data_IF_693604466917
#
_entry.id   IF_693604466917
#
_cell.length_a   1.000
_cell.length_b   1.000
_cell.length_c   1.000
_cell.angle_alpha   90.00
_cell.angle_beta   90.00
_cell.angle_gamma   90.00
#
_symmetry.space_group_name_H-M   'P 1'
#
loop_
_entity.id
_entity.type
_entity.pdbx_description
1 polymer ?
#
# COMPACT_ATOMS: atom_id res chain seq x y z
N UNK A 1 -19.63 -50.49 45.89
CA UNK A 1 -18.91 -51.50 44.99
C UNK A 1 -18.89 -50.32 43.42
N UNK A 2 -20.37 -50.63 43.26
CA UNK A 2 -21.02 -50.39 41.68
C UNK A 2 -20.76 -48.92 41.17
N UNK A 3 -20.48 -47.82 42.06
CA UNK A 3 -19.94 -46.70 41.20
C UNK A 3 -18.48 -46.41 40.66
N UNK A 4 -18.20 -46.77 41.80
CA UNK A 4 -16.57 -46.79 41.66
C UNK A 4 -16.45 -47.11 40.19
N UNK A 5 -17.15 -48.93 39.96
CA UNK A 5 -16.77 -49.35 38.86
C UNK A 5 -17.48 -48.30 37.53
N UNK A 6 -18.60 -47.73 37.74
CA UNK A 6 -19.22 -46.99 36.42
C UNK A 6 -18.08 -45.91 36.33
N UNK A 7 -17.36 -45.17 37.42
CA UNK A 7 -16.60 -43.93 37.46
C UNK A 7 -14.97 -44.24 36.48
N UNK A 8 -15.17 -45.43 36.96
CA UNK A 8 -13.87 -46.41 36.30
C UNK A 8 -14.17 -46.46 34.64
N UNK A 9 -15.02 -46.99 34.25
CA UNK A 9 -15.73 -47.51 33.07
C UNK A 9 -15.42 -45.97 31.92
N UNK A 10 -16.30 -45.19 32.48
CA UNK A 10 -16.49 -43.82 32.36
C UNK A 10 -15.36 -43.25 31.66
N UNK A 11 -13.77 -43.05 33.04
CA UNK A 11 -12.71 -42.09 32.84
C UNK A 11 -11.99 -43.35 31.76
N UNK A 12 -12.48 -43.97 31.46
CA UNK A 12 -11.44 -45.54 30.58
C UNK A 12 -11.96 -45.29 29.08
N UNK A 13 -13.40 -44.79 29.02
CA UNK A 13 -13.86 -44.53 28.12
C UNK A 13 -13.62 -43.29 27.26
N UNK A 14 -13.67 -42.04 27.89
CA UNK A 14 -13.27 -40.50 27.66
C UNK A 14 -11.82 -40.40 27.71
N UNK A 15 -10.88 -41.49 28.12
CA UNK A 15 -9.30 -41.31 27.86
C UNK A 15 -9.12 -42.78 26.67
N UNK A 16 -9.53 -43.57 26.17
CA UNK A 16 -9.86 -44.59 25.23
C UNK A 16 -10.32 -43.27 23.82
N UNK A 17 -11.39 -42.54 24.46
CA UNK A 17 -11.96 -41.62 22.67
C UNK A 17 -11.37 -40.65 22.63
N UNK A 18 -10.08 -40.16 23.55
CA UNK A 18 -9.36 -38.97 23.55
C UNK A 18 -7.83 -39.94 22.40
N UNK A 19 -8.15 -41.41 22.98
CA UNK A 19 -6.84 -41.73 21.78
C UNK A 19 -6.91 -42.26 20.83
N UNK A 20 -8.41 -41.95 20.19
CA UNK A 20 -8.00 -42.45 18.79
C UNK A 20 -8.45 -41.02 18.28
N UNK A 21 -8.41 -39.71 18.32
CA UNK A 21 -8.97 -38.16 18.05
C UNK A 21 -7.34 -37.34 17.98
N UNK A 22 -6.51 -38.24 17.80
CA UNK A 22 -4.72 -37.11 18.01
C UNK A 22 -4.81 -36.70 16.55
N UNK A 23 -6.08 -36.61 15.63
CA UNK A 23 -6.41 -35.44 14.26
C UNK A 23 -7.06 -34.44 14.26
N UNK A 24 -8.03 -34.44 15.37
CA UNK A 24 -9.23 -33.90 15.58
C UNK A 24 -8.09 -32.62 16.77
N UNK A 25 -7.38 -33.16 17.87
CA UNK A 25 -6.77 -32.33 18.64
C UNK A 25 -5.51 -31.37 17.84
N UNK A 26 -4.91 -32.12 17.12
CA UNK A 26 -4.07 -31.29 15.69
C UNK A 26 -4.56 -30.44 14.87
N UNK A 27 -5.87 -30.82 14.44
CA UNK A 27 -6.98 -29.66 14.12
C UNK A 27 -6.72 -28.52 14.54
N UNK A 28 -7.43 -28.85 16.02
CA UNK A 28 -7.86 -27.80 16.41
C UNK A 28 -6.53 -26.81 17.27
N UNK A 29 -5.11 -27.19 17.66
CA UNK A 29 -4.36 -26.33 17.73
C UNK A 29 -3.68 -25.74 16.25
N UNK A 30 -3.69 -26.52 15.06
CA UNK A 30 -3.32 -25.63 14.05
C UNK A 30 -4.33 -24.54 13.66
N UNK A 31 -5.68 -24.85 14.08
CA UNK A 31 -6.26 -23.56 13.95
C UNK A 31 -6.29 -22.32 15.11
N UNK A 32 -5.99 -22.50 16.09
CA UNK A 32 -5.30 -21.67 17.22
C UNK A 32 -4.35 -21.01 16.98
N UNK A 33 -3.19 -21.56 16.48
CA UNK A 33 -1.84 -21.45 15.78
C UNK A 33 -2.40 -19.89 14.72
N UNK A 34 -3.34 -20.64 13.78
CA UNK A 34 -3.50 -19.85 12.34
C UNK A 34 -4.08 -18.44 13.19
N UNK A 35 -5.17 -18.60 13.82
CA UNK A 35 -6.13 -17.40 14.22
C UNK A 35 -4.96 -16.44 15.02
N UNK A 36 -4.15 -16.93 16.02
CA UNK A 36 -3.20 -16.13 16.18
C UNK A 36 -2.36 -15.66 15.22
N UNK A 37 -1.79 -15.70 14.46
CA UNK A 37 -1.14 -15.27 13.08
C UNK A 37 -1.32 -14.36 12.66
N UNK A 38 -3.40 -14.61 12.01
CA UNK A 38 -3.81 -13.76 11.49
C UNK A 38 -4.18 -12.67 12.32
N UNK A 39 -4.51 -12.61 13.65
CA UNK A 39 -4.78 -11.61 14.69
C UNK A 39 -3.43 -11.05 14.89
N UNK A 40 -2.34 -11.69 14.95
CA UNK A 40 -0.70 -10.58 15.45
C UNK A 40 -0.99 -9.88 13.90
N UNK A 41 -1.19 -10.69 12.97
CA UNK A 41 -1.03 -9.29 11.77
C UNK A 41 -2.28 -8.39 11.99
N UNK A 42 -3.42 -8.48 12.29
CA UNK A 42 -4.34 -7.51 12.53
C UNK A 42 -3.58 -6.63 13.62
N UNK A 43 -3.06 -6.79 14.91
CA UNK A 43 -2.90 -5.94 15.49
C UNK A 43 -1.21 -5.17 15.18
N UNK A 44 -0.37 -5.72 14.01
CA UNK A 44 0.79 -5.48 13.43
C UNK A 44 0.23 -4.31 12.80
N UNK A 45 -1.31 -4.17 11.82
CA UNK A 45 -1.66 -3.62 11.02
C UNK A 45 -2.21 -2.42 11.43
N UNK A 46 -2.75 -2.22 12.78
CA UNK A 46 -3.48 -1.16 13.80
C UNK A 46 -2.05 0.21 13.98
N UNK A 47 -0.88 -0.31 14.34
CA UNK A 47 -0.14 0.56 14.45
C UNK A 47 0.92 0.98 12.81
N UNK A 48 0.59 0.36 11.85
CA UNK A 48 0.98 0.50 10.52
C UNK A 48 -0.19 1.50 10.08
N UNK A 49 -1.25 1.24 9.96
CA UNK A 49 -2.17 2.95 9.59
C UNK A 49 -1.90 3.40 9.98
N UNK A 50 -1.30 3.71 11.62
CA UNK A 50 -1.21 5.12 12.25
C UNK A 50 -0.02 5.61 11.53
N UNK A 51 1.01 4.85 11.52
CA UNK A 51 2.10 5.44 10.49
C UNK A 51 2.26 5.86 9.53
N UNK A 52 1.18 5.39 8.04
CA UNK A 52 0.69 5.56 7.22
C UNK A 52 0.14 6.91 7.08
N UNK A 53 -0.67 7.23 7.88
CA UNK A 53 -1.15 8.83 7.86
C UNK A 53 -0.38 9.70 8.08
N UNK A 54 0.83 9.63 8.77
CA UNK A 54 1.88 10.47 9.47
C UNK A 54 3.16 10.55 8.57
N UNK A 55 3.94 9.45 7.79
CA UNK A 55 5.13 9.56 6.63
C UNK A 55 5.23 8.74 5.67
N UNK A 56 4.99 9.67 4.91
CA UNK A 56 5.64 9.46 3.64
C UNK A 56 6.85 10.11 3.23
N UNK A 57 7.96 10.47 4.44
CA UNK A 57 9.21 11.46 3.75
C UNK A 57 10.04 10.91 3.03
N UNK A 58 10.07 11.68 1.64
CA UNK A 58 10.83 11.14 0.47
C UNK A 58 12.58 11.46 0.87
N UNK A 59 13.06 10.58 1.70
CA UNK A 59 14.65 11.32 1.40
C UNK A 59 15.18 10.73 0.08
N UNK A 60 15.89 12.54 -0.13
CA UNK A 60 16.51 12.40 -1.27
C UNK A 60 17.98 12.12 -1.13
N UNK A 61 18.48 11.54 -0.95
CA UNK A 61 20.06 10.74 -1.48
C UNK A 61 20.31 11.14 -3.37
N UNK A 62 20.96 12.08 -3.60
CA UNK A 62 21.47 12.29 -5.04
C UNK A 62 23.02 11.90 -4.79
N UNK A 63 23.33 11.14 -5.33
CA UNK A 63 24.74 10.61 -5.51
C UNK A 63 25.29 11.23 -6.58
N UNK A 64 26.45 12.07 -5.85
CA UNK A 64 27.21 12.68 -7.12
C UNK A 64 28.97 12.29 -7.93
N UNK A 65 28.53 11.90 -8.78
CA UNK A 65 29.52 12.18 -9.77
C UNK A 65 29.77 13.39 -10.37
N UNK A 66 31.07 13.91 -10.30
CA UNK A 66 31.51 15.44 -10.72
C UNK A 66 32.04 15.57 -11.58
N UNK A 67 32.01 16.60 -12.28
CA UNK A 67 32.62 17.87 -13.21
C UNK A 67 32.89 18.46 -12.78
N UNK A 68 34.59 19.02 -12.75
CA UNK A 68 34.68 20.23 -11.96
C UNK A 68 34.68 21.51 -12.38
N UNK A 69 33.93 22.16 -11.69
CA UNK A 69 33.50 23.72 -11.96
C UNK A 69 33.98 24.77 -10.25
N UNK A 70 34.38 25.47 -10.63
CA UNK A 70 35.62 26.28 -9.57
C UNK A 70 34.31 27.43 -8.60
N UNK A 71 34.68 27.96 -7.55
CA UNK A 71 33.64 27.46 -6.53
C UNK A 71 33.12 29.43 -6.37
N UNK A 72 33.56 30.47 -7.14
CA UNK A 72 33.36 31.69 -6.66
C UNK A 72 32.20 32.20 -7.80
N UNK A 73 31.50 32.04 -8.59
CA UNK A 73 29.91 33.17 -9.15
C UNK A 73 28.47 32.72 -8.20
N UNK A 74 28.44 33.93 -7.29
CA UNK A 74 27.11 34.21 -7.33
C UNK A 74 26.66 35.08 -8.08
N UNK A 75 24.87 34.92 -8.90
CA UNK A 75 24.16 36.06 -8.79
C UNK A 75 23.40 35.98 -7.87
N UNK A 76 23.38 37.82 -7.61
CA UNK A 76 22.75 38.28 -6.71
C UNK A 76 22.10 39.13 -7.81
N UNK A 77 20.62 38.95 -7.54
CA UNK A 77 19.33 39.74 -7.79
C UNK A 77 19.18 41.25 -7.57
N UNK A 78 18.85 42.20 -8.02
CA UNK A 78 17.99 43.09 -7.56
C UNK A 78 16.75 43.27 -7.32
N UNK A 79 16.51 43.78 -5.40
CA UNK A 79 14.81 44.13 -5.42
C UNK A 79 14.17 45.21 -6.93
N UNK A 80 12.82 45.03 -6.64
CA UNK A 80 11.89 45.87 -7.16
C UNK A 80 11.65 45.75 -8.56
N UNK A 81 10.84 45.61 -9.00
CA UNK A 81 9.52 46.40 -9.76
C UNK A 81 8.62 45.84 -9.15
N UNK A 82 7.58 46.68 -9.86
CA UNK A 82 5.98 46.88 -9.67
C UNK A 82 5.38 45.63 -9.14
N UNK A 83 4.84 46.15 -7.73
CA UNK A 83 3.73 44.82 -7.04
C UNK A 83 4.03 43.62 -6.61
N UNK A 84 5.38 42.82 -7.02
CA UNK A 84 5.65 42.01 -6.45
C UNK A 84 6.47 42.14 -5.42
N UNK A 85 6.56 41.98 -3.83
CA UNK A 85 7.55 41.84 -2.76
C UNK A 85 8.14 40.29 -3.28
N UNK A 86 9.32 40.25 -3.81
CA UNK A 86 10.46 39.61 -3.88
C UNK A 86 10.41 39.44 -1.87
N UNK A 87 10.21 38.20 -1.81
CA UNK A 87 10.34 37.48 -0.78
C UNK A 87 11.86 36.13 0.00
N UNK A 88 12.43 35.70 -1.35
CA UNK A 88 13.58 35.33 -0.76
C UNK A 88 14.40 35.34 -1.66
N UNK A 89 15.35 35.88 -1.23
CA UNK A 89 16.61 36.07 -1.42
C UNK A 89 17.85 34.70 -0.93
N UNK A 90 17.77 33.76 -1.93
CA UNK A 90 18.49 32.35 -1.80
C UNK A 90 19.56 32.52 -2.87
N UNK A 91 20.71 32.07 -2.28
CA UNK A 91 22.20 32.17 -3.13
C UNK A 91 22.10 30.39 -4.00
N UNK A 92 21.73 30.86 -5.22
CA UNK A 92 21.85 29.73 -6.12
C UNK A 92 23.08 29.68 -6.37
N UNK A 93 23.48 28.24 -5.92
CA UNK A 93 25.15 27.81 -6.45
C UNK A 93 24.63 27.29 -7.50
N UNK A 94 26.24 27.30 -8.26
CA UNK A 94 26.21 26.73 -10.13
C UNK A 94 26.00 24.96 -9.57
N UNK A 95 26.43 24.34 -8.62
CA UNK A 95 26.26 23.20 -7.78
C UNK A 95 24.82 22.52 -7.75
N UNK A 96 24.01 23.61 -7.13
CA UNK A 96 22.59 23.34 -6.71
C UNK A 96 21.68 23.72 -7.15
N UNK A 97 21.83 24.65 -8.44
CA UNK A 97 20.38 25.46 -9.44
C UNK A 97 21.32 25.45 -10.63
N UNK A 98 22.03 24.22 -11.15
CA UNK A 98 22.88 24.60 -12.64
C UNK A 98 21.71 24.72 -13.60
N UNK A 99 20.30 23.94 -13.90
CA UNK A 99 19.31 24.61 -14.64
C UNK A 99 18.78 25.70 -14.52
N UNK A 100 18.77 26.00 -13.30
CA UNK A 100 17.70 27.83 -12.89
C UNK A 100 18.80 28.41 -13.16
N UNK A 101 19.87 29.13 -13.22
CA UNK A 101 20.73 29.73 -13.60
C UNK A 101 20.81 29.60 -15.51
N UNK A 102 21.01 28.45 -16.12
CA UNK A 102 20.83 28.34 -17.41
C UNK A 102 19.96 28.87 -17.91
N UNK A 103 18.92 28.70 -17.19
CA UNK A 103 17.55 29.34 -18.02
C UNK A 103 17.61 30.94 -17.61
N UNK A 104 17.95 31.59 -16.24
CA UNK A 104 17.91 32.87 -15.82
C UNK A 104 18.90 33.16 -17.03
N UNK A 105 20.11 32.81 -17.34
CA UNK A 105 20.40 33.63 -18.36
C UNK A 105 20.03 33.58 -20.04
N UNK A 106 19.85 32.60 -20.46
CA UNK A 106 18.69 32.78 -21.54
C UNK A 106 17.35 33.29 -21.54
N UNK A 107 17.50 33.83 -20.88
CA UNK A 107 15.57 34.58 -20.58
C UNK A 107 16.25 35.95 -21.03
N UNK A 108 15.17 36.90 -21.96
CA UNK A 108 14.86 37.74 -22.90
C UNK A 108 14.98 38.89 -21.62
N UNK A 109 13.44 38.98 -20.52
CA UNK A 109 12.97 39.95 -19.84
C UNK A 109 13.34 40.05 -18.60
N UNK A 110 13.65 41.18 -18.39
CA UNK A 110 13.64 41.44 -16.86
C UNK A 110 12.41 40.73 -16.05
N UNK A 111 11.77 40.54 -16.07
CA UNK A 111 10.41 39.70 -15.59
C UNK A 111 10.69 38.23 -15.21
N UNK A 112 10.96 37.83 -16.92
CA UNK A 112 11.22 36.48 -16.51
C UNK A 112 12.54 35.85 -16.39
N UNK A 113 13.27 36.60 -16.26
CA UNK A 113 14.63 36.38 -15.27
C UNK A 113 14.15 36.66 -13.58
N UNK A 114 13.40 37.50 -13.73
CA UNK A 114 13.14 37.37 -11.78
C UNK A 114 11.97 35.83 -11.31
N UNK A 115 11.39 35.60 -12.36
CA UNK A 115 10.09 34.19 -11.99
C UNK A 115 11.09 33.27 -12.12
N UNK A 116 12.21 32.81 -13.06
CA UNK A 116 12.55 32.22 -13.16
C UNK A 116 13.66 31.56 -11.92
N UNK A 117 14.59 32.60 -11.66
CA UNK A 117 15.05 32.62 -10.10
C UNK A 117 14.05 32.74 -9.07
N UNK A 118 13.42 32.60 -8.84
CA UNK A 118 12.30 32.55 -7.76
C UNK A 118 11.92 31.05 -7.65
N UNK A 119 11.30 30.62 -8.76
CA UNK A 119 11.00 29.43 -8.79
C UNK A 119 12.05 28.34 -8.63
N UNK A 120 13.06 29.09 -9.43
CA UNK A 120 14.83 27.74 -8.83
C UNK A 120 14.98 28.00 -7.56
N UNK A 121 15.05 29.27 -6.51
CA UNK A 121 14.96 29.14 -5.44
C UNK A 121 13.75 28.92 -4.28
N UNK A 122 12.36 28.72 -4.62
CA UNK A 122 11.44 27.81 -4.04
C UNK A 122 12.05 26.45 -4.50
N UNK A 123 12.45 25.40 -5.67
CA UNK A 123 13.01 24.53 -5.52
C UNK A 123 14.10 24.23 -4.46
N UNK A 124 14.95 24.97 -4.42
CA UNK A 124 16.00 24.30 -3.70
C UNK A 124 15.45 24.54 -2.56
N UNK A 125 15.15 25.20 -2.08
CA UNK A 125 14.28 25.21 -0.65
C UNK A 125 13.19 24.54 -0.24
N UNK A 126 12.52 23.44 -1.33
CA UNK A 126 11.45 22.76 -1.39
C UNK A 126 10.01 23.30 -0.80
N UNK A 127 10.18 24.27 -1.05
CA UNK A 127 8.87 24.93 -0.68
C UNK A 127 7.90 25.23 -2.08
N UNK A 128 8.43 24.95 -3.29
CA UNK A 128 7.82 25.16 -5.01
C UNK A 128 6.93 24.01 -4.63
N UNK A 129 6.72 22.49 -3.87
CA UNK A 129 5.51 21.38 -3.73
C UNK A 129 5.62 21.12 -2.87
N UNK A 130 4.29 20.83 -2.73
CA UNK A 130 4.12 20.65 -0.88
C UNK A 130 5.27 19.09 -0.75
N UNK A 131 4.86 19.03 1.06
CA UNK A 131 5.99 18.24 1.33
C UNK A 131 5.56 16.84 1.61
N UNK A 132 3.97 17.42 1.27
CA UNK A 132 2.78 15.88 1.59
C UNK A 132 2.16 16.21 0.71
N UNK A 133 1.52 15.27 0.03
CA UNK A 133 0.05 15.12 -0.60
C UNK A 133 -1.27 14.67 0.28
N UNK A 134 -2.24 15.81 0.62
CA UNK A 134 -3.19 14.94 1.20
C UNK A 134 -3.54 13.62 0.72
N UNK A 135 -3.95 12.78 1.38
CA UNK A 135 -4.89 11.46 1.00
C UNK A 135 -6.19 11.72 1.00
N UNK A 136 -6.71 11.89 -0.56
CA UNK A 136 -8.09 11.65 -0.45
C UNK A 136 -8.68 10.44 -0.49
N UNK A 137 -8.00 9.18 -0.73
CA UNK A 137 -8.58 7.88 -0.74
C UNK A 137 -9.29 7.45 0.12
N UNK A 138 -10.87 7.42 0.04
CA UNK A 138 -12.01 6.96 0.80
C UNK A 138 -11.67 6.40 1.69
N UNK A 139 -10.69 5.56 2.74
CA UNK A 139 -10.46 4.44 2.87
C UNK A 139 -12.09 4.85 4.37
N UNK A 140 -12.95 5.09 4.00
CA UNK A 140 -14.27 4.94 4.44
C UNK A 140 -13.93 3.14 5.45
N UNK A 141 -13.96 3.62 6.81
CA UNK A 141 -14.05 2.46 7.52
C UNK A 141 -13.23 1.14 8.30
N UNK A 142 -11.72 1.62 8.08
CA UNK A 142 -11.03 1.06 8.49
C UNK A 142 -10.75 -0.61 8.67
N UNK A 143 -10.98 -1.18 7.92
CA UNK A 143 -10.97 -2.39 7.36
C UNK A 143 -10.00 -2.69 6.92
N UNK A 144 -8.91 -2.34 7.30
CA UNK A 144 -7.37 -2.21 6.01
C UNK A 144 -7.13 -3.72 7.29
N UNK A 145 -6.83 -4.76 6.61
CA UNK A 145 -5.66 -5.88 7.13
C UNK A 145 -6.65 -6.72 7.36
N UNK A 146 -8.54 -6.41 7.65
CA UNK A 146 -8.89 -7.27 7.80
C UNK A 146 -9.00 -8.47 7.26
N UNK A 147 -8.80 -10.23 7.98
CA UNK A 147 -8.76 -10.78 7.59
C UNK A 147 -9.82 -11.60 6.83
N UNK A 148 -10.28 -11.94 5.84
CA UNK A 148 -11.87 -12.25 5.29
C UNK A 148 -12.00 -14.00 5.23
N UNK A 149 -10.61 -14.47 5.11
CA UNK A 149 -10.95 -15.86 5.04
C UNK A 149 -9.92 -16.49 4.13
N UNK A 150 -9.79 -18.35 4.49
CA UNK A 150 -8.81 -18.73 3.49
C UNK A 150 -9.84 -19.72 2.54
N UNK A 151 -9.46 -19.71 1.38
CA UNK A 151 -10.56 -20.27 -0.04
C UNK A 151 -9.61 -20.69 -0.40
N UNK A 152 -10.28 -22.02 -1.79
CA UNK A 152 -10.01 -22.82 -2.54
C UNK A 152 -9.47 -21.57 -3.79
N UNK A 153 -8.67 -21.53 -4.32
CA UNK A 153 -7.85 -21.15 -5.70
C UNK A 153 -7.25 -22.12 -6.58
N UNK A 154 -7.46 -22.70 -7.82
CA UNK A 154 -7.02 -23.35 -8.47
C UNK A 154 -7.42 -22.86 -9.96
N UNK A 155 -6.25 -22.57 -10.75
CA UNK A 155 -5.99 -21.69 -11.78
C UNK A 155 -7.28 -21.51 -12.81
N UNK A 156 -8.17 -21.99 -12.94
CA UNK A 156 -9.65 -21.51 -13.62
C UNK A 156 -10.90 -21.87 -12.93
N UNK A 157 -11.73 -20.72 -12.42
CA UNK A 157 -11.26 -19.21 -12.88
C UNK A 157 -10.41 -18.58 -11.29
N UNK A 158 -9.41 -17.62 -11.16
CA UNK A 158 -8.60 -17.80 -9.78
C UNK A 158 -10.12 -16.76 -8.85
N UNK A 159 -9.97 -17.10 -7.52
CA UNK A 159 -10.81 -16.34 -6.95
C UNK A 159 -10.53 -14.70 -6.84
N UNK A 160 -9.34 -14.12 -7.32
CA UNK A 160 -9.28 -12.54 -7.42
C UNK A 160 -8.51 -12.62 -8.82
N UNK A 161 -9.12 -11.72 -9.89
CA UNK A 161 -8.54 -11.94 -11.11
C UNK A 161 -8.08 -10.45 -11.39
N UNK A 162 -7.86 -9.48 -10.98
CA UNK A 162 -7.51 -8.17 -11.01
C UNK A 162 -6.42 -7.93 -11.43
N UNK A 163 -5.20 -7.70 -10.60
CA UNK A 163 -3.66 -7.72 -10.17
C UNK A 163 -3.12 -9.03 -9.79
N UNK A 164 -1.85 -9.23 -10.30
CA UNK A 164 -1.27 -10.87 -9.75
C UNK A 164 0.81 -10.06 -10.01
N UNK A 165 1.13 -10.52 -8.74
CA UNK A 165 2.73 -10.08 -8.57
C UNK A 165 3.38 -11.43 -7.84
N UNK A 166 4.72 -11.20 -8.00
CA UNK A 166 5.29 -12.37 -7.09
C UNK A 166 5.99 -11.74 -6.42
N UNK A 167 6.73 -11.67 -4.83
CA UNK A 167 7.66 -10.97 -4.22
C UNK A 167 8.48 -12.12 -3.55
N UNK A 168 9.43 -11.64 -3.86
CA UNK A 168 10.78 -12.56 -2.99
C UNK A 168 10.70 -12.63 -0.99
N UNK A 169 10.45 -11.32 -0.73
CA UNK A 169 10.18 -11.24 0.44
C UNK A 169 8.76 -11.00 0.29
N UNK A 170 7.73 -11.70 0.26
CA UNK A 170 6.22 -11.33 0.47
C UNK A 170 5.52 -11.44 2.54
N UNK A 171 4.75 -10.90 2.24
CA UNK A 171 3.97 -10.42 3.86
C UNK A 171 2.57 -9.75 3.23
N UNK A 172 1.80 -10.12 4.25
CA UNK A 172 0.12 -10.16 4.11
C UNK A 172 0.44 -8.34 4.09
N UNK A 173 1.12 -7.53 4.67
CA UNK A 173 1.57 -6.03 4.61
C UNK A 173 1.90 -5.62 3.20
N UNK A 174 2.80 -6.10 2.95
CA UNK A 174 3.46 -5.89 1.40
C UNK A 174 2.37 -6.11 0.50
N UNK A 175 1.41 -7.17 0.42
CA UNK A 175 0.44 -7.59 -0.61
C UNK A 175 -0.25 -6.58 -0.44
N UNK A 176 -0.98 -6.54 0.61
CA UNK A 176 -2.37 -5.44 0.84
C UNK A 176 -1.64 -4.22 0.43
N UNK A 177 -0.61 -3.21 0.30
CA UNK A 177 -0.35 -2.50 0.39
C UNK A 177 -0.33 -2.28 -0.93
N UNK A 178 0.23 -3.31 -1.85
CA UNK A 178 0.36 -3.14 -3.44
C UNK A 178 -1.50 -3.11 -4.20
N UNK A 179 -2.30 -4.04 -3.37
CA UNK A 179 -3.43 -3.66 -3.90
C UNK A 179 -4.44 -2.81 -3.64
N UNK A 180 -3.88 -2.26 -2.79
CA UNK A 180 -4.39 -0.72 -2.34
C UNK A 180 -3.76 -0.02 -2.76
N UNK A 181 -2.92 -0.28 -3.40
CA UNK A 181 -2.17 1.52 -4.21
C UNK A 181 -2.89 0.66 -5.77
N UNK A 182 -3.12 0.36 -5.75
CA UNK A 182 -3.59 -0.41 -7.58
C UNK A 182 -4.96 -0.45 -7.62
N UNK A 183 -5.47 0.26 -6.54
CA UNK A 183 -6.89 0.37 -6.45
C UNK A 183 -8.01 -0.54 -5.99
N UNK A 184 -7.72 -1.92 -5.80
CA UNK A 184 -8.32 -3.22 -5.09
C UNK A 184 -9.21 -3.17 -3.69
N UNK A 185 -10.17 -3.63 -3.86
CA UNK A 185 -10.93 -3.71 -2.48
C UNK A 185 -10.28 -5.03 -1.40
N UNK A 186 -9.49 -5.93 -2.36
CA UNK A 186 -9.06 -6.96 -1.45
C UNK A 186 -8.08 -7.41 -2.09
N UNK A 187 -6.92 -8.15 -1.18
CA UNK A 187 -5.63 -8.82 -1.33
C UNK A 187 -5.58 -9.84 -1.05
N UNK A 188 -5.34 -11.31 -1.39
CA UNK A 188 -4.93 -12.51 -1.69
C UNK A 188 -3.48 -12.80 -1.74
N UNK A 189 -3.30 -13.55 -0.95
CA UNK A 189 -1.69 -14.37 -0.90
C UNK A 189 -2.23 -15.89 -0.80
N UNK A 190 -1.08 -16.21 -1.95
CA UNK A 190 -0.67 -17.47 -1.87
C UNK A 190 0.51 -18.26 -2.26
N UNK A 191 0.62 -19.49 -2.06
CA UNK A 191 1.99 -20.39 -2.24
C UNK A 191 3.37 -19.63 -1.30
N UNK A 192 3.31 -19.01 -0.83
CA UNK A 192 4.12 -17.95 0.42
C UNK A 192 4.38 -16.58 -0.19
N UNK A 193 4.66 -16.68 -1.96
CA UNK A 193 4.96 -15.42 -1.92
C UNK A 193 4.33 -14.71 -3.69
N UNK A 194 2.90 -15.44 -3.47
CA UNK A 194 2.51 -14.35 -4.51
C UNK A 194 1.47 -13.85 -3.98
N UNK A 195 1.36 -13.13 -4.77
CA UNK A 195 -0.04 -11.66 -4.61
C UNK A 195 -0.91 -11.82 -5.09
N UNK A 196 -2.50 -11.55 -5.11
CA UNK A 196 -3.47 -11.54 -6.09
C UNK A 196 -4.34 -10.10 -5.37
N UNK A 197 -4.75 -9.17 -6.55
CA UNK A 197 -5.59 -8.51 -5.96
C UNK A 197 -6.76 -8.40 -6.66
N UNK A 198 -8.11 -7.96 -6.44
CA UNK A 198 -9.36 -8.06 -7.06
C UNK A 198 -10.45 -6.99 -6.11
N UNK A 199 -11.29 -6.59 -6.89
CA UNK A 199 -12.49 -5.70 -6.65
C UNK A 199 -13.24 -6.30 -5.67
N UNK A 200 -13.67 -7.56 -6.24
CA UNK A 200 -14.44 -8.60 -5.98
C UNK A 200 -14.25 -10.09 -5.43
N UNK A 201 -14.50 -10.88 -4.77
CA UNK A 201 -14.42 -12.26 -4.52
C UNK A 201 -15.20 -13.56 -5.78
N UNK A 202 -14.25 -14.06 -6.56
CA UNK A 202 -15.52 -14.63 -7.74
C UNK A 202 -16.91 -15.53 -7.39
N UNK A 203 -17.91 -14.91 -7.90
CA UNK A 203 -18.81 -15.97 -7.45
C UNK A 203 -18.54 -17.87 -7.11
N UNK A 204 -18.91 -18.52 -6.42
CA UNK A 204 -18.67 -19.50 -6.38
C UNK A 204 -17.51 -19.76 -5.60
N UNK A 205 -17.05 -18.86 -4.60
CA UNK A 205 -15.51 -19.30 -3.72
C UNK A 205 -16.45 -19.97 -2.73
N UNK A 206 -15.20 -20.96 -2.35
CA UNK A 206 -15.39 -22.39 -1.86
C UNK A 206 -14.21 -22.00 -0.63
N UNK A 207 -14.63 -21.72 0.70
CA UNK A 207 -14.21 -21.40 1.70
C UNK A 207 -13.53 -22.57 2.30
N UNK A 208 -12.13 -22.58 2.76
CA UNK A 208 -11.61 -23.60 3.23
C UNK A 208 -11.48 -23.55 4.46
N UNK A 209 -10.89 -24.76 5.19
CA UNK A 209 -10.60 -24.76 7.13
C UNK A 209 -9.58 -23.58 6.62
N UNK A 210 -8.44 -23.60 7.92
CA UNK A 210 -8.04 -22.38 7.60
C UNK A 210 -6.67 -22.95 7.59
N UNK A 211 -6.26 -24.22 8.23
CA UNK A 211 -5.14 -24.59 8.00
C UNK A 211 -4.77 -25.30 6.50
N UNK A 212 -5.54 -25.22 5.37
CA UNK A 212 -4.51 -25.13 4.11
C UNK A 212 -4.21 -23.57 3.55
N UNK A 213 -4.48 -22.61 3.74
CA UNK A 213 -3.62 -21.39 4.33
C UNK A 213 -2.39 -21.17 5.62
N UNK A 214 -1.95 -22.51 5.53
CA UNK A 214 -0.58 -22.43 6.64
C UNK A 214 1.21 -22.02 5.96
N UNK A 215 0.93 -21.59 4.62
CA UNK A 215 2.64 -21.54 4.04
C UNK A 215 2.86 -20.50 5.10
N UNK A 216 4.00 -20.58 5.14
CA UNK A 216 4.63 -19.20 5.80
C UNK A 216 5.06 -18.30 4.80
N UNK A 217 4.99 -17.02 4.78
CA UNK A 217 5.21 -16.07 4.31
C UNK A 217 6.72 -16.16 4.11
N UNK A 218 7.20 -15.67 2.51
CA UNK A 218 8.78 -15.63 2.24
C UNK A 218 9.64 -14.24 2.45
N UNK A 219 8.50 -13.07 3.65
CA UNK A 219 9.13 -12.19 4.20
C UNK A 219 9.31 -12.56 5.54
N UNK A 220 7.97 -13.22 6.16
CA UNK A 220 7.75 -13.00 7.50
C UNK A 220 7.54 -14.65 7.61
N UNK A 221 8.47 -15.47 8.40
CA UNK A 221 8.14 -16.93 8.47
C UNK A 221 6.78 -16.99 9.84
N UNK A 222 6.89 -15.74 10.86
CA UNK A 222 5.58 -16.30 11.62
C UNK A 222 4.24 -15.89 10.83
N UNK A 223 4.13 -15.50 10.20
CA UNK A 223 2.82 -15.25 9.49
C UNK A 223 2.43 -16.27 7.94
N UNK A 224 1.17 -16.17 7.84
CA UNK A 224 0.88 -16.75 6.89
C UNK A 224 0.23 -16.02 5.51
N UNK A 225 0.66 -16.87 4.64
CA UNK A 225 0.57 -16.31 2.77
C UNK A 225 -0.11 -18.02 2.04
N UNK A 226 -1.37 -18.12 2.39
CA UNK A 226 -1.99 -19.26 1.70
C UNK A 226 -0.85 -20.78 1.95
N UNK A 227 -1.70 -20.83 0.66
CA UNK A 227 -1.38 -22.67 0.73
C UNK A 227 -1.15 -22.93 -0.91
N UNK A 228 -0.87 -24.07 -1.30
CA UNK A 228 -0.45 -24.25 -2.57
C UNK A 228 -1.93 -24.22 -3.56
N UNK A 229 -3.09 -24.37 -3.34
CA UNK A 229 -4.49 -24.43 -3.90
C UNK A 229 -5.25 -23.53 -3.15
N UNK A 230 -4.47 -22.94 -2.21
CA UNK A 230 -5.39 -21.74 -0.80
C UNK A 230 -4.87 -20.62 -0.93
N UNK A 231 -6.06 -19.83 -1.17
CA UNK A 231 -5.31 -18.33 -0.90
C UNK A 231 -6.04 -17.55 0.27
N UNK A 232 -4.93 -16.74 1.17
CA UNK A 232 -5.60 -16.29 2.31
C UNK A 232 -6.24 -14.58 1.58
N UNK A 233 -7.33 -14.37 2.25
CA UNK A 233 -7.86 -13.16 1.41
C UNK A 233 -8.18 -12.19 2.57
N UNK A 234 -7.50 -10.74 2.65
CA UNK A 234 -7.95 -9.41 3.37
C UNK A 234 -8.41 -8.44 2.55
N UNK A 235 -8.89 -7.58 3.55
CA UNK A 235 -9.51 -6.67 2.58
C UNK A 235 -8.31 -5.42 2.81
N UNK A 236 -8.43 -4.25 2.18
CA UNK A 236 -7.67 -3.07 1.52
C UNK A 236 -8.50 -2.27 2.15
N UNK A 237 -9.12 -2.65 2.88
CA UNK A 237 -10.21 -1.30 3.13
C UNK A 237 -10.82 -0.40 2.42
N UNK A 238 -10.60 -0.26 1.02
CA UNK A 238 -11.13 0.15 -0.28
C UNK A 238 -12.68 -0.43 -0.51
N UNK A 239 -13.96 0.81 -0.60
CA UNK A 239 -15.16 -0.09 -0.80
C UNK A 239 -14.95 -0.17 -2.31
N UNK A 240 -15.21 -1.38 -2.87
CA UNK A 240 -15.49 -1.16 -4.14
C UNK A 240 -17.10 -0.15 -4.77
N UNK A 241 -16.09 1.06 -5.43
CA UNK A 241 -17.02 1.65 -6.31
C UNK A 241 -17.04 1.69 -7.60
N UNK A 242 -18.37 0.79 -8.12
CA UNK A 242 -18.24 0.83 -9.42
C UNK A 242 -18.07 1.99 -10.28
N UNK A 243 -17.28 1.82 -11.21
CA UNK A 243 -16.93 3.21 -12.08
C UNK A 243 -18.48 3.51 -12.59
N UNK A 244 -19.45 4.13 -12.02
CA UNK A 244 -20.07 5.05 -13.15
C UNK A 244 -19.65 5.91 -13.93
N UNK A 245 -19.82 5.28 -15.41
CA UNK A 245 -18.98 6.60 -16.37
C UNK A 245 -20.16 8.09 -15.52
N UNK A 246 -19.51 8.92 -15.43
CA UNK A 246 -20.14 10.03 -15.60
C UNK A 246 -21.08 10.05 -16.56
N UNK A 247 -22.13 10.08 -16.79
CA UNK A 247 -23.21 10.55 -17.66
C UNK A 247 -22.96 12.01 -17.94
N UNK A 248 -21.89 12.42 -18.74
CA UNK A 248 -21.51 13.59 -19.56
C UNK A 248 -22.69 14.17 -19.82
N UNK A 249 -23.35 15.30 -18.51
CA UNK A 249 -24.27 16.01 -18.96
C UNK A 249 -23.39 17.04 -20.04
N UNK A 250 -23.65 17.60 -21.09
CA UNK A 250 -22.96 18.30 -21.66
C UNK A 250 -23.57 19.69 -21.69
N UNK A 251 -24.54 19.81 -20.79
CA UNK A 251 -25.52 21.13 -20.67
C UNK A 251 -24.69 22.12 -19.60
N UNK A 252 -23.70 21.58 -19.01
CA UNK A 252 -23.10 22.46 -17.69
C UNK A 252 -21.57 22.46 -17.85
N UNK A 253 -20.82 22.60 -19.49
CA UNK A 253 -19.65 23.23 -18.95
C UNK A 253 -19.40 24.06 -19.49
N UNK A 254 -19.14 25.00 -18.85
CA UNK A 254 -18.24 25.87 -19.20
C UNK A 254 -16.71 26.35 -19.91
N UNK A 255 -16.92 26.52 -21.05
CA UNK A 255 -15.57 26.24 -21.87
C UNK A 255 -14.16 26.62 -21.34
N UNK A 256 -14.60 27.28 -20.43
CA UNK A 256 -13.07 27.61 -19.89
C UNK A 256 -12.67 26.69 -18.72
N UNK A 257 -13.14 25.32 -18.47
CA UNK A 257 -12.83 24.90 -17.55
C UNK A 257 -12.24 23.26 -18.08
N UNK A 258 -11.12 23.06 -17.90
CA UNK A 258 -9.93 21.82 -18.05
C UNK A 258 -10.60 20.83 -16.89
N UNK A 259 -11.37 19.88 -17.53
CA UNK A 259 -11.28 18.67 -16.48
C UNK A 259 -10.34 17.86 -17.10
N UNK A 260 -9.71 16.95 -15.99
CA UNK A 260 -8.81 16.02 -16.88
C UNK A 260 -9.57 14.78 -16.26
N UNK A 261 -9.75 14.03 -17.14
CA UNK A 261 -10.31 12.58 -17.12
C UNK A 261 -9.03 11.14 -17.09
N UNK A 262 -8.47 11.08 -15.89
CA UNK A 262 -7.58 9.77 -15.90
C UNK A 262 -8.35 8.49 -15.94
N UNK A 263 -8.44 8.33 -17.11
CA UNK A 263 -9.11 6.61 -17.83
C UNK A 263 -8.09 5.52 -17.45
N UNK A 264 -8.49 5.01 -16.61
CA UNK A 264 -7.05 3.49 -16.18
C UNK A 264 -8.16 2.70 -16.90
N UNK A 265 -7.09 2.32 -18.10
CA UNK A 265 -7.24 1.00 -18.89
C UNK A 265 -6.95 -0.23 -17.87
N UNK A 266 -7.77 -0.74 -17.24
CA UNK A 266 -6.98 -2.96 -16.54
C UNK A 266 -7.91 -3.47 -17.50
#
# INVERSE_FOLDING_TARGET
MSIIILIIQLILSITFYSSNNSSIESQIQTKFILFAKHKQFSERVDQSVSDYDNNISFSNSIDSKSRDFTPNDYLKFPQDLNGFKSQTSCNISAKSGKYGISAVERAVTKLCKQQLAEITCLTLTAQLYPQSLPRYCPLKDGNFGDYVGCYWDKDRPRLLTGYRTKFTDNSPVKCLNVCLQSGFSYAGLEFSNECFCGHELSAGRHQLLANHCNMSCSGDHNLSCGGYYAIDVYKTGLQYRPKVMPSLDIDSVNQNDVKIFIIDYY
#
